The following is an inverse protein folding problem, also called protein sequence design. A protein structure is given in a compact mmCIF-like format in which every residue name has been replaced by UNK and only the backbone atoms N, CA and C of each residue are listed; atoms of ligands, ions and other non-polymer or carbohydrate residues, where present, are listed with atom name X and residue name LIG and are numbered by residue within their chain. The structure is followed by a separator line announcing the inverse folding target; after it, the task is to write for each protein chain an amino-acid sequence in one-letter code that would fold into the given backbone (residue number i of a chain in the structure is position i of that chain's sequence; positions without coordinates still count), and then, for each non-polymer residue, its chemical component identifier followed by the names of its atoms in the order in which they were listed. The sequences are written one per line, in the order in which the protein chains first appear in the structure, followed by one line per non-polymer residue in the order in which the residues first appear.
data_IF_633428784472
#
_entry.id   IF_633428784472
#
_cell.length_a   1.000
_cell.length_b   1.000
_cell.length_c   1.000
_cell.angle_alpha   90.00
_cell.angle_beta   90.00
_cell.angle_gamma   90.00
#
_symmetry.space_group_name_H-M   'P 1'
#
loop_
_entity.id
_entity.type
_entity.pdbx_description
1 polymer ?
#
# COMPACT_ATOMS: atom_id res chain seq x y z
N UNK A 1 -62.66 -49.15 20.20
CA UNK A 1 -61.57 -50.21 19.60
C UNK A 1 -61.17 -49.03 18.33
N UNK A 2 -59.96 -48.73 18.18
CA UNK A 2 -59.19 -47.71 16.97
C UNK A 2 -60.19 -46.58 17.49
N UNK A 3 -59.34 -45.08 17.04
CA UNK A 3 -58.17 -44.94 16.52
C UNK A 3 -56.98 -43.78 16.97
N UNK A 4 -55.49 -43.73 17.03
CA UNK A 4 -54.38 -43.33 16.49
C UNK A 4 -54.46 -41.79 16.52
N UNK A 5 -53.40 -41.18 17.63
CA UNK A 5 -52.72 -39.89 17.75
C UNK A 5 -51.50 -40.48 17.96
N UNK A 6 -50.76 -40.48 16.68
CA UNK A 6 -49.08 -40.66 16.71
C UNK A 6 -48.23 -39.61 16.41
N UNK A 7 -47.52 -38.78 16.52
CA UNK A 7 -46.31 -38.17 16.43
C UNK A 7 -46.11 -37.20 15.24
N UNK A 8 -46.48 -36.16 15.09
CA UNK A 8 -45.89 -35.16 14.22
C UNK A 8 -44.16 -34.62 15.13
N UNK A 9 -43.19 -35.02 13.73
CA UNK A 9 -41.98 -34.92 13.37
C UNK A 9 -41.57 -33.68 13.34
N UNK A 10 -41.89 -32.42 13.71
CA UNK A 10 -41.02 -31.47 12.37
C UNK A 10 -39.78 -31.16 12.12
N UNK A 11 -39.45 -31.64 11.12
CA UNK A 11 -38.32 -31.52 10.30
C UNK A 11 -37.59 -30.13 9.93
N UNK A 12 -36.66 -29.33 10.78
CA UNK A 12 -36.23 -27.69 10.56
C UNK A 12 -34.92 -28.25 9.30
N UNK A 13 -35.99 -27.62 7.96
CA UNK A 13 -34.72 -27.98 7.10
C UNK A 13 -34.14 -26.48 7.39
N UNK A 14 -32.69 -26.44 7.30
CA UNK A 14 -32.13 -25.58 7.37
C UNK A 14 -31.64 -25.24 6.02
N UNK A 15 -32.75 -24.15 5.20
CA UNK A 15 -32.46 -24.19 3.86
C UNK A 15 -31.20 -23.02 3.77
N UNK A 16 -29.93 -23.06 2.82
CA UNK A 16 -29.04 -21.89 3.25
C UNK A 16 -28.72 -21.00 2.84
N UNK A 17 -28.33 -19.92 3.62
CA UNK A 17 -27.82 -18.54 3.16
C UNK A 17 -26.61 -18.94 2.25
N UNK A 18 -26.73 -18.60 1.10
CA UNK A 18 -25.51 -18.17 -0.03
C UNK A 18 -25.45 -16.65 0.32
N UNK A 19 -24.49 -16.38 1.10
CA UNK A 19 -23.76 -15.01 1.08
C UNK A 19 -22.97 -14.50 0.23
N UNK A 20 -23.90 -13.92 -0.77
CA UNK A 20 -22.87 -13.65 -1.79
C UNK A 20 -21.55 -12.56 -1.16
N UNK A 21 -20.48 -12.61 -0.79
CA UNK A 21 -19.52 -12.15 -0.71
C UNK A 21 -18.81 -11.45 -1.81
N UNK A 22 -19.56 -10.24 -1.81
CA UNK A 22 -19.01 -8.92 -2.77
C UNK A 22 -17.55 -8.86 -2.54
N UNK A 23 -17.10 -9.48 -3.61
CA UNK A 23 -15.77 -9.17 -3.77
C UNK A 23 -15.43 -7.65 -4.12
N UNK A 24 -15.32 -6.78 -2.65
CA UNK A 24 -14.89 -4.98 -3.03
C UNK A 24 -13.67 -5.36 -3.55
N UNK A 25 -13.73 -4.05 -4.78
CA UNK A 25 -12.22 -3.62 -5.29
C UNK A 25 -11.64 -3.83 -4.45
N UNK A 26 -10.40 -3.53 -4.02
CA UNK A 26 -8.86 -3.23 -3.35
C UNK A 26 -8.66 -2.32 -4.33
N UNK A 27 -9.27 -1.04 -3.33
CA UNK A 27 -9.23 0.61 -3.20
C UNK A 27 -7.15 0.66 -3.92
N UNK A 28 -6.74 0.63 -4.41
CA UNK A 28 -5.04 0.81 -4.84
C UNK A 28 -4.90 2.31 -3.80
N UNK A 29 -4.58 2.05 -2.63
CA UNK A 29 -4.00 3.72 -1.69
C UNK A 29 -2.62 4.13 -1.90
N UNK A 30 -2.67 5.53 -2.60
CA UNK A 30 -1.09 5.93 -2.39
C UNK A 30 -0.89 6.14 -1.42
N UNK A 31 0.78 5.54 -1.26
CA UNK A 31 1.49 5.64 -0.06
C UNK A 31 2.15 7.26 -0.18
N UNK A 32 2.03 7.57 1.01
CA UNK A 32 2.30 9.57 1.33
C UNK A 32 3.40 9.36 2.04
N UNK A 33 4.86 10.12 2.47
CA UNK A 33 5.69 10.36 3.39
C UNK A 33 5.91 11.89 2.96
N UNK A 34 6.04 12.36 4.66
CA UNK A 34 6.31 13.69 4.75
C UNK A 34 7.55 13.60 6.11
N UNK A 35 8.63 14.08 5.88
CA UNK A 35 9.32 14.76 6.63
C UNK A 35 10.20 15.84 6.84
N UNK A 36 10.13 16.50 7.91
CA UNK A 36 10.95 18.14 8.37
C UNK A 36 12.36 17.82 8.98
N UNK A 37 13.23 18.27 8.18
CA UNK A 37 14.54 18.07 8.82
C UNK A 37 15.49 19.39 8.76
N UNK A 38 16.03 20.02 9.33
CA UNK A 38 17.17 20.89 9.62
C UNK A 38 16.79 22.15 8.50
N UNK A 39 15.44 22.52 8.52
CA UNK A 39 14.85 23.91 7.57
C UNK A 39 14.34 23.36 6.23
N UNK A 40 14.38 21.65 6.18
CA UNK A 40 14.24 21.36 4.91
C UNK A 40 12.76 20.62 5.12
N UNK A 41 11.68 20.68 4.22
CA UNK A 41 10.49 19.63 3.79
C UNK A 41 10.84 18.88 2.64
N UNK A 42 10.56 17.57 2.94
CA UNK A 42 10.37 16.20 1.85
C UNK A 42 8.97 15.47 1.95
N UNK A 43 8.87 15.24 1.36
CA UNK A 43 7.72 14.71 0.49
C UNK A 43 8.19 13.20 -0.63
N UNK A 44 7.17 12.36 -0.49
CA UNK A 44 7.43 11.19 -1.02
C UNK A 44 5.80 10.37 -1.37
N UNK A 45 5.61 9.25 -2.24
CA UNK A 45 4.78 8.55 -2.13
C UNK A 45 5.02 7.48 -3.15
N UNK A 46 3.89 6.42 -3.61
CA UNK A 46 3.47 6.11 -4.37
C UNK A 46 1.77 6.50 -5.00
N UNK A 47 1.91 5.91 -6.33
CA UNK A 47 0.86 6.62 -7.18
C UNK A 47 -0.42 5.49 -7.07
N UNK A 48 -1.17 6.09 -6.88
CA UNK A 48 -2.51 4.65 -6.94
C UNK A 48 -2.49 3.56 -8.12
N UNK A 49 -2.12 3.80 -9.00
CA UNK A 49 -1.48 2.57 -10.41
C UNK A 49 -0.24 1.74 -10.01
N UNK A 50 0.66 2.04 -8.60
CA UNK A 50 1.65 1.12 -8.09
C UNK A 50 2.59 1.43 -9.22
N UNK A 51 2.76 2.66 -9.96
CA UNK A 51 3.66 2.03 -11.64
C UNK A 51 4.74 3.15 -11.20
N UNK A 52 4.36 4.66 -10.30
CA UNK A 52 5.02 5.19 -9.75
C UNK A 52 5.35 5.68 -8.38
N UNK A 53 6.61 5.96 -8.14
CA UNK A 53 7.09 6.47 -6.39
C UNK A 53 7.90 7.54 -6.71
N UNK A 54 8.20 7.73 -5.69
CA UNK A 54 9.09 9.38 -5.34
C UNK A 54 9.33 9.84 -4.38
N UNK A 55 10.24 10.97 -4.35
CA UNK A 55 10.90 11.50 -2.93
C UNK A 55 11.45 13.20 -3.53
N UNK A 56 10.50 13.92 -2.98
CA UNK A 56 11.32 15.32 -2.94
C UNK A 56 12.14 16.13 -2.09
N UNK A 57 12.49 16.69 -2.13
CA UNK A 57 12.75 18.02 -1.10
C UNK A 57 12.00 19.30 -1.97
N UNK A 58 11.10 19.65 -0.70
CA UNK A 58 9.94 20.74 -1.19
C UNK A 58 10.49 21.87 -1.22
N UNK A 59 11.40 22.53 0.34
CA UNK A 59 12.27 23.87 0.47
C UNK A 59 12.78 23.29 1.22
N UNK A 60 13.57 24.63 1.45
CA UNK A 60 14.75 24.54 2.28
C UNK A 60 16.13 24.12 1.56
N UNK A 61 17.46 24.68 2.42
CA UNK A 61 18.97 24.92 1.59
C UNK A 61 19.83 23.85 2.37
N UNK A 62 19.16 23.34 2.85
CA UNK A 62 19.71 21.83 3.91
C UNK A 62 20.73 20.84 3.30
N UNK A 63 21.74 20.76 3.38
CA UNK A 63 22.20 19.64 2.63
C UNK A 63 21.62 17.99 2.48
N UNK A 64 20.59 17.97 2.88
CA UNK A 64 19.73 16.82 2.79
C UNK A 64 20.22 16.63 1.36
N UNK A 65 19.25 14.73 0.65
CA UNK A 65 19.04 14.18 -0.67
C UNK A 65 17.89 13.86 -0.67
N UNK A 66 17.13 13.80 -1.73
CA UNK A 66 16.16 12.56 -1.75
C UNK A 66 16.20 11.55 -2.06
N UNK A 67 16.17 10.57 -1.18
CA UNK A 67 16.35 9.02 -1.35
C UNK A 67 15.08 8.50 -1.29
N UNK A 68 15.33 7.57 -2.31
CA UNK A 68 14.05 6.82 -3.02
C UNK A 68 14.76 4.92 -3.17
N UNK A 69 13.58 4.52 -2.69
CA UNK A 69 14.38 3.00 -2.82
C UNK A 69 12.88 1.85 -2.83
N UNK A 70 12.78 1.16 -3.72
CA UNK A 70 11.34 0.27 -4.51
C UNK A 70 11.84 -0.71 -4.47
N UNK A 71 10.78 -1.47 -3.89
CA UNK A 71 10.93 -3.17 -4.20
C UNK A 71 9.61 -3.21 -5.55
N UNK A 72 10.21 -3.93 -6.59
CA UNK A 72 9.26 -3.76 -7.28
C UNK A 72 8.44 -5.49 -7.56
N UNK A 73 7.28 -5.54 -8.11
CA UNK A 73 6.27 -6.78 -8.18
C UNK A 73 7.13 -8.29 -7.89
N UNK A 74 8.04 -8.17 -9.15
CA UNK A 74 8.75 -9.52 -9.09
C UNK A 74 10.27 -9.93 -8.19
N UNK A 75 9.89 -8.66 -7.03
CA UNK A 75 11.22 -9.15 -5.78
C UNK A 75 12.11 -8.35 -5.92
N UNK A 76 12.34 -7.44 -7.23
CA UNK A 76 13.68 -6.34 -7.28
C UNK A 76 13.56 -5.72 -6.68
N UNK A 77 14.86 -5.20 -6.32
CA UNK A 77 14.93 -3.59 -5.36
C UNK A 77 15.96 -2.85 -6.12
N UNK A 78 15.51 -1.39 -6.51
CA UNK A 78 16.03 -0.54 -6.41
C UNK A 78 16.01 0.74 -6.03
N UNK A 79 17.30 1.50 -6.10
CA UNK A 79 17.44 2.52 -5.04
C UNK A 79 17.72 4.10 -6.19
N UNK A 80 17.59 4.78 -5.70
CA UNK A 80 18.21 6.27 -6.25
C UNK A 80 17.95 7.44 -5.36
N UNK A 81 19.01 8.43 -5.42
CA UNK A 81 19.14 9.70 -4.57
C UNK A 81 19.41 10.64 -5.70
N UNK A 82 18.87 11.95 -4.89
CA UNK A 82 19.37 13.54 -5.56
C UNK A 82 19.06 14.56 -4.60
N UNK A 83 19.97 15.58 -5.30
CA UNK A 83 20.06 16.67 -4.32
C UNK A 83 18.17 17.18 -3.99
N UNK A 84 17.62 17.21 -4.97
CA UNK A 84 16.12 17.76 -5.23
C UNK A 84 15.21 16.81 -5.16
N UNK A 85 14.79 16.44 -6.08
CA UNK A 85 13.52 15.35 -6.69
C UNK A 85 14.54 13.74 -7.34
N UNK A 86 13.80 12.94 -6.86
CA UNK A 86 14.11 11.40 -7.62
C UNK A 86 12.55 10.98 -7.60
N UNK A 87 12.70 10.17 -8.53
CA UNK A 87 11.37 9.28 -8.88
C UNK A 87 12.07 7.98 -9.78
N UNK A 88 10.69 6.99 -9.04
CA UNK A 88 10.95 5.19 -10.44
C UNK A 88 9.83 4.90 -10.87
N UNK A 89 9.75 4.87 -11.89
CA UNK A 89 8.57 3.91 -12.90
C UNK A 89 9.07 2.67 -13.31
N UNK A 90 7.88 2.09 -12.64
CA UNK A 90 8.48 0.99 -12.96
C UNK A 90 7.50 0.07 -14.16
N UNK A 91 7.23 0.30 -15.13
CA UNK A 91 6.54 0.10 -16.21
C UNK A 91 5.42 -1.19 -15.78
N UNK A 92 5.68 -2.05 -16.51
CA UNK A 92 4.86 -3.00 -16.15
C UNK A 92 5.42 -3.78 -15.29
N UNK A 93 6.19 -4.02 -14.18
CA UNK A 93 6.17 -4.66 -13.18
C UNK A 93 5.82 -3.36 -12.26
N UNK A 94 5.00 -3.51 -11.60
CA UNK A 94 4.51 -2.62 -10.76
C UNK A 94 5.55 -2.78 -9.39
N UNK A 95 5.14 -1.23 -8.34
CA UNK A 95 5.78 -1.19 -7.59
C UNK A 95 5.07 -1.33 -6.29
N UNK A 96 5.81 -2.57 -5.54
CA UNK A 96 5.41 -3.66 -4.44
C UNK A 96 5.43 -2.46 -3.18
N UNK A 97 6.50 -1.80 -2.58
CA UNK A 97 6.67 -1.53 -1.86
C UNK A 97 7.64 -0.28 -1.99
N UNK A 98 7.44 0.88 -1.09
CA UNK A 98 8.35 2.53 -1.46
C UNK A 98 8.55 3.28 -0.18
N UNK A 99 10.16 3.25 -0.43
CA UNK A 99 10.76 3.77 0.81
C UNK A 99 11.63 4.77 0.96
N UNK A 100 11.64 5.72 1.75
CA UNK A 100 12.13 7.33 1.69
C UNK A 100 13.01 7.38 2.79
N UNK A 101 14.07 8.19 2.06
CA UNK A 101 14.86 9.03 3.58
C UNK A 101 15.50 10.59 3.20
N UNK A 102 16.46 10.78 4.20
CA UNK A 102 16.31 12.25 3.30
C UNK A 102 17.86 12.74 3.47
N UNK A 103 18.99 11.50 4.16
CA UNK A 103 20.29 11.34 3.64
C UNK A 103 20.67 10.41 3.95
N UNK A 104 22.04 10.20 4.01
CA UNK A 104 22.37 8.76 4.05
C UNK A 104 22.55 7.64 5.02
N UNK A 105 22.55 8.45 6.23
CA UNK A 105 23.05 7.57 7.45
C UNK A 105 21.49 8.02 8.63
N UNK A 106 20.74 7.77 7.73
CA UNK A 106 18.97 7.86 8.16
C UNK A 106 18.25 6.32 8.12
N UNK A 107 17.52 6.07 8.94
CA UNK A 107 16.86 4.74 8.57
C UNK A 107 15.67 4.97 7.41
N UNK A 108 15.20 4.22 6.89
CA UNK A 108 14.57 4.30 6.04
C UNK A 108 12.62 4.28 6.27
N UNK A 109 12.26 4.92 5.88
CA UNK A 109 10.11 4.94 6.07
C UNK A 109 9.88 4.56 5.24
N UNK A 110 9.12 3.59 5.25
CA UNK A 110 7.97 2.70 4.23
C UNK A 110 6.63 3.73 4.43
N UNK A 111 6.08 4.10 2.94
CA UNK A 111 5.46 4.95 2.74
C UNK A 111 4.47 3.65 1.95
N UNK A 112 4.46 2.75 1.51
CA UNK A 112 3.96 1.40 0.97
C UNK A 112 4.56 0.44 0.78
#
# INVERSE_FOLDING_TARGET
MSRTLRNATAVLAFAGAAVSLAVQPAVAHSGYFYKKRSGCVYTGGLSAGHEYAWTRKDSGDCAGHAWLLVKLSNGKWSEVHESGSVSMTSGWNGISEAWHKTQANEDWVRSH
#
